data_IF_992763066638
#
_entry.id   IF_992763066638
#
_cell.length_a   1.000
_cell.length_b   1.000
_cell.length_c   1.000
_cell.angle_alpha   90.00
_cell.angle_beta   90.00
_cell.angle_gamma   90.00
#
_symmetry.space_group_name_H-M   'P 1'
#
loop_
_entity.id
_entity.type
_entity.pdbx_description
1 polymer ?
#
# COMPACT_ATOMS: atom_id res chain seq x y z
N UNK A 1 -11.90 1.91 23.52
CA UNK A 1 -11.34 2.27 22.17
C UNK A 1 -10.89 1.02 21.34
N UNK A 2 -11.87 1.17 19.68
CA UNK A 2 -11.39 0.54 19.09
C UNK A 2 -9.94 0.79 18.27
N UNK A 3 -9.51 0.21 19.02
CA UNK A 3 -7.92 0.37 18.17
C UNK A 3 -8.25 0.30 16.19
N UNK A 4 -8.45 1.63 15.60
CA UNK A 4 -8.33 1.59 14.10
C UNK A 4 -6.89 0.99 13.95
N UNK A 5 -7.10 0.08 12.97
CA UNK A 5 -5.89 -0.05 12.16
C UNK A 5 -5.40 0.87 11.53
N UNK A 6 -4.16 1.40 11.59
CA UNK A 6 -2.85 2.05 10.92
C UNK A 6 -3.05 1.71 9.55
N UNK A 7 -3.47 2.44 8.78
CA UNK A 7 -3.50 2.92 7.25
C UNK A 7 -2.22 3.12 6.43
N UNK A 8 -1.86 2.64 5.44
CA UNK A 8 -0.66 2.35 4.57
C UNK A 8 -0.64 2.50 3.47
N UNK A 9 0.08 3.57 2.62
CA UNK A 9 0.07 3.77 1.50
C UNK A 9 1.23 3.63 1.23
N UNK A 10 1.79 2.52 0.02
CA UNK A 10 3.08 1.78 -0.21
C UNK A 10 3.19 3.24 -1.80
N UNK A 11 4.19 3.51 -2.12
CA UNK A 11 4.34 4.55 -3.38
C UNK A 11 5.63 3.25 -4.21
N UNK A 12 5.63 3.42 -5.34
CA UNK A 12 6.35 2.49 -5.36
C UNK A 12 6.33 0.68 -5.04
N UNK A 13 5.30 0.22 -5.25
CA UNK A 13 5.03 -0.93 -4.40
C UNK A 13 5.18 -2.10 -5.18
N UNK A 14 5.77 -1.86 -6.60
CA UNK A 14 6.22 -3.32 -7.30
C UNK A 14 7.66 -3.38 -7.47
N UNK A 15 8.85 -2.40 -6.55
CA UNK A 15 10.43 -2.45 -6.03
C UNK A 15 10.27 -3.54 -5.54
N UNK A 16 11.73 -3.48 -5.19
CA UNK A 16 11.72 -4.31 -4.50
C UNK A 16 11.55 -4.02 -2.96
N UNK A 17 12.13 -3.17 -2.67
CA UNK A 17 11.45 -2.76 -1.18
C UNK A 17 9.87 -2.64 -0.61
N UNK A 18 9.09 -2.15 -1.85
CA UNK A 18 7.32 -2.33 -1.91
C UNK A 18 7.27 -3.70 -1.66
N UNK A 19 7.48 -4.84 -2.72
CA UNK A 19 7.21 -6.50 -3.15
C UNK A 19 7.24 -6.71 -0.96
N UNK A 20 8.79 -6.43 -0.93
CA UNK A 20 9.27 -6.90 0.94
C UNK A 20 8.42 -6.07 1.67
N UNK A 21 7.28 -4.89 1.96
CA UNK A 21 6.40 -4.14 2.30
C UNK A 21 5.28 -4.71 2.39
N UNK A 22 5.22 -5.81 1.37
CA UNK A 22 3.56 -5.89 1.29
C UNK A 22 3.97 -7.55 2.42
N UNK A 23 5.10 -8.43 1.87
CA UNK A 23 5.58 -9.52 2.88
C UNK A 23 5.37 -9.23 4.14
N UNK A 24 6.12 -8.38 4.72
CA UNK A 24 5.97 -7.50 6.24
C UNK A 24 4.46 -7.65 6.69
N UNK A 25 3.88 -6.52 5.78
CA UNK A 25 2.41 -6.13 6.12
C UNK A 25 1.45 -8.00 6.72
N UNK A 26 2.02 -8.72 6.12
CA UNK A 26 1.38 -9.65 5.59
C UNK A 26 1.63 -10.84 7.32
N UNK A 27 2.97 -11.07 7.08
CA UNK A 27 3.60 -11.38 8.38
C UNK A 27 2.99 -10.72 9.72
N UNK A 28 2.97 -9.68 9.65
CA UNK A 28 2.16 -8.64 10.80
C UNK A 28 0.81 -9.48 11.18
N UNK A 29 0.17 -9.51 10.12
CA UNK A 29 -1.16 -9.89 10.12
C UNK A 29 -1.24 -11.32 10.58
N UNK A 30 -0.12 -12.09 10.22
CA UNK A 30 -0.33 -13.92 10.88
C UNK A 30 -0.02 -13.97 11.97
N UNK A 31 1.03 -12.95 12.49
CA UNK A 31 1.98 -12.84 14.27
C UNK A 31 0.20 -12.36 14.55
N UNK A 32 -0.46 -11.40 14.59
CA UNK A 32 -1.46 -11.14 15.36
C UNK A 32 -2.73 -11.91 15.39
N UNK A 33 -2.55 -12.96 14.39
CA UNK A 33 -3.70 -13.94 14.43
C UNK A 33 -5.13 -13.90 13.58
N UNK A 34 -4.83 -12.95 12.96
CA UNK A 34 -5.56 -12.51 11.60
C UNK A 34 -4.98 -12.51 10.32
N UNK A 35 -6.23 -11.57 9.10
CA UNK A 35 -5.31 -11.94 7.69
C UNK A 35 -5.47 -9.72 7.66
N UNK A 36 -4.97 -9.68 6.15
CA UNK A 36 -4.98 -8.47 6.37
C UNK A 36 -6.07 -7.68 5.60
N UNK A 37 -7.49 -8.23 5.54
CA UNK A 37 -8.43 -7.43 5.28
C UNK A 37 -9.58 -7.38 6.49
N UNK A 38 -8.87 -8.47 7.41
CA UNK A 38 -9.69 -8.44 8.93
C UNK A 38 -9.91 -6.60 9.38
N UNK A 39 -10.71 -6.62 9.53
CA UNK A 39 -11.02 -5.15 10.89
C UNK A 39 -9.81 -4.91 11.80
N UNK A 40 -9.97 -6.25 12.47
CA UNK A 40 -8.20 -6.08 13.27
C UNK A 40 -6.97 -6.35 12.94
N UNK A 41 -6.98 -6.08 11.91
CA UNK A 41 -5.44 -5.99 11.07
C UNK A 41 -4.61 -4.98 11.63
N UNK A 42 -3.58 -5.66 11.77
CA UNK A 42 -2.60 -3.94 12.56
C UNK A 42 -2.37 -2.83 11.59
N UNK A 43 -2.09 -3.46 10.24
CA UNK A 43 -1.98 -2.83 8.93
C UNK A 43 -3.15 -2.91 8.00
N UNK A 44 -3.82 -2.04 7.51
CA UNK A 44 -4.18 -1.91 6.38
C UNK A 44 -3.72 -1.12 4.91
N UNK A 45 -3.88 -1.66 3.69
CA UNK A 45 -3.15 -0.63 2.95
C UNK A 45 -4.28 0.02 2.44
N UNK A 46 -3.88 1.23 3.02
CA UNK A 46 -4.90 2.32 2.30
C UNK A 46 -4.59 2.37 0.22
N UNK A 47 -3.41 2.55 -0.03
CA UNK A 47 -3.14 2.82 -1.65
C UNK A 47 -1.93 2.20 -1.95
N UNK A 48 -1.78 1.89 -3.58
CA UNK A 48 -0.88 1.49 -4.18
C UNK A 48 -0.32 2.49 -5.45
N UNK A 49 0.85 2.54 -5.59
CA UNK A 49 1.29 3.08 -6.71
C UNK A 49 2.63 2.48 -7.05
N UNK A 50 2.55 2.62 -8.82
CA UNK A 50 3.36 2.17 -9.15
C UNK A 50 3.73 2.55 -10.83
N UNK A 51 4.52 2.11 -11.22
CA UNK A 51 4.40 2.52 -13.21
C UNK A 51 3.77 1.67 -13.57
N UNK A 52 3.60 1.60 -15.07
CA UNK A 52 3.13 1.08 -15.87
C UNK A 52 3.41 -0.27 -16.75
N UNK A 53 5.06 -0.39 -15.88
CA UNK A 53 6.08 -1.95 -16.27
C UNK A 53 5.18 -2.86 -15.65
N UNK A 54 5.26 -2.79 -14.89
CA UNK A 54 4.26 -3.97 -13.70
C UNK A 54 3.08 -3.87 -13.23
N UNK A 55 2.04 -3.56 -14.27
CA UNK A 55 0.92 -3.74 -14.47
C UNK A 55 0.20 -4.92 -13.74
N UNK A 56 0.71 -5.98 -13.58
CA UNK A 56 0.05 -7.23 -13.38
C UNK A 56 0.27 -7.84 -11.76
N UNK A 57 1.61 -7.67 -12.18
CA UNK A 57 1.99 -7.31 -10.21
C UNK A 57 1.51 -6.60 -9.25
N UNK A 58 0.90 -4.95 -9.95
CA UNK A 58 0.15 -4.42 -9.06
C UNK A 58 -1.29 -4.48 -8.36
N UNK A 59 -1.63 -5.54 -9.70
CA UNK A 59 -2.86 -6.11 -9.31
C UNK A 59 -2.83 -7.22 -8.51
N UNK A 60 -2.41 -8.16 -8.61
CA UNK A 60 -1.98 -8.78 -7.59
C UNK A 60 -1.32 -8.27 -6.32
N UNK A 61 -0.84 -7.71 -6.29
CA UNK A 61 -0.53 -6.86 -4.84
C UNK A 61 -1.84 -6.30 -4.33
N UNK A 62 -2.29 -5.76 -5.40
CA UNK A 62 -3.89 -4.81 -4.70
C UNK A 62 -5.42 -6.15 -3.88
N UNK A 63 -4.70 -6.77 -4.98
CA UNK A 63 -6.26 -7.96 -4.57
C UNK A 63 -5.62 -8.75 -3.35
N UNK A 64 -4.18 -9.09 -3.32
CA UNK A 64 -3.52 -9.65 -1.68
C UNK A 64 -3.79 -8.71 -0.43
N UNK A 65 -3.84 -7.76 -0.96
CA UNK A 65 -3.87 -6.44 0.44
C UNK A 65 -5.66 -5.76 0.42
N UNK A 66 -6.11 -6.23 -0.54
CA UNK A 66 -7.32 -5.50 -0.48
C UNK A 66 -7.41 -4.04 -0.53
N UNK A 67 -6.02 -3.13 -1.31
CA UNK A 67 -5.79 -1.57 -1.03
C UNK A 67 -7.15 -1.14 -1.56
N UNK A 68 -7.76 -0.13 -1.09
CA UNK A 68 -8.64 0.98 -1.63
C UNK A 68 -8.32 1.53 -2.54
N UNK A 69 -7.78 1.59 -3.25
CA UNK A 69 -6.81 2.82 -3.88
C UNK A 69 -5.83 1.79 -5.12
N UNK A 70 -5.51 1.97 -6.16
CA UNK A 70 -4.43 1.74 -6.91
C UNK A 70 -4.14 2.50 -8.05
N UNK A 71 -2.77 2.75 -7.80
CA UNK A 71 -2.67 3.93 -8.76
C UNK A 71 -1.41 3.64 -9.77
N UNK A 72 -1.67 4.05 -10.66
CA UNK A 72 -0.52 4.32 -11.84
C UNK A 72 -0.29 5.28 -12.92
N UNK A 73 0.75 5.46 -13.06
CA UNK A 73 1.36 6.41 -13.69
C UNK A 73 1.23 6.30 -15.58
N UNK A 74 0.82 5.23 -15.83
CA UNK A 74 0.27 4.55 -17.15
C UNK A 74 -0.56 5.58 -17.23
N UNK A 75 -0.69 5.44 -18.80
CA UNK A 75 -2.10 5.53 -19.72
C UNK A 75 -3.35 5.38 -19.29
N UNK A 76 -4.29 5.58 -19.70
CA UNK A 76 -5.83 4.85 -19.92
C UNK A 76 -6.42 4.12 -20.35
N UNK A 77 -5.14 3.55 -20.94
CA UNK A 77 -4.97 2.00 -21.50
C UNK A 77 -4.40 1.15 -20.31
N UNK A 78 -3.32 1.63 -19.86
CA UNK A 78 -2.42 0.73 -18.97
C UNK A 78 -3.76 0.87 -17.59
N UNK A 79 -4.48 1.90 -17.54
CA UNK A 79 -5.76 1.74 -16.72
C UNK A 79 -6.42 0.71 -16.46
N UNK A 80 -6.89 0.70 -18.22
CA UNK A 80 -7.97 -0.66 -18.77
C UNK A 80 -7.59 -1.92 -18.60
N UNK A 81 -5.77 -1.95 -18.73
CA UNK A 81 -5.43 -3.23 -18.45
C UNK A 81 -5.16 -3.71 -17.28
N UNK A 82 -4.69 -2.64 -16.15
CA UNK A 82 -5.24 -3.21 -15.14
C UNK A 82 -6.45 -3.26 -14.37
N UNK A 83 -7.36 -3.26 -14.95
CA UNK A 83 -9.18 -3.44 -14.38
C UNK A 83 -8.43 -4.65 -14.82
N UNK A 84 -8.55 -5.38 -15.89
CA UNK A 84 -8.52 -6.68 -16.39
C UNK A 84 -7.59 -7.68 -15.58
N UNK A 85 -6.62 -7.54 -15.40
CA UNK A 85 -5.28 -8.12 -14.11
C UNK A 85 -6.19 -7.86 -13.04
N UNK A 86 -6.98 -6.87 -12.44
CA UNK A 86 -7.53 -7.39 -11.17
C UNK A 86 -8.86 -7.77 -11.21
N UNK A 87 -9.15 -8.24 -11.85
CA UNK A 87 -10.31 -8.84 -12.46
C UNK A 87 -10.17 -10.76 -12.60
N UNK A 88 -8.93 -10.94 -13.09
CA UNK A 88 -8.44 -12.02 -13.62
C UNK A 88 -7.85 -12.36 -12.13
N UNK A 89 -6.65 -11.76 -11.34
CA UNK A 89 -6.65 -11.67 -10.12
C UNK A 89 -7.60 -12.30 -9.10
N UNK A 90 -8.48 -11.61 -9.03
CA UNK A 90 -9.58 -11.46 -8.36
C UNK A 90 -10.29 -13.17 -8.23
N UNK A 91 -10.66 -13.05 -9.80
CA UNK A 91 -11.15 -14.60 -10.23
C UNK A 91 -10.29 -16.02 -9.77
N UNK A 92 -8.88 -15.70 -9.63
CA UNK A 92 -8.04 -16.67 -9.42
C UNK A 92 -7.70 -17.10 -7.69
N UNK A 93 -7.83 -16.13 -7.19
CA UNK A 93 -7.98 -16.32 -6.38
C UNK A 93 -9.33 -16.35 -5.47
N UNK A 94 -10.23 -16.28 -6.21
CA UNK A 94 -11.60 -16.41 -5.44
C UNK A 94 -12.61 -15.64 -4.36
N UNK A 95 -11.83 -14.13 -5.20
CA UNK A 95 -12.66 -12.78 -4.16
C UNK A 95 -13.18 -12.84 -5.07
N UNK A 96 -14.68 -12.01 -3.85
CA UNK A 96 -15.23 -11.48 -4.99
C UNK A 96 -16.06 -10.16 -4.11
N UNK A 97 -16.07 -9.35 -4.86
CA UNK A 97 -16.57 -7.74 -4.25
C UNK A 97 -15.75 -6.54 -3.94
N UNK A 98 -14.80 -7.20 -4.54
CA UNK A 98 -13.51 -6.10 -4.35
C UNK A 98 -12.95 -5.37 -5.76
N UNK A 99 -13.28 -3.69 -5.48
CA UNK A 99 -13.19 -3.30 -6.47
C UNK A 99 -12.97 -1.65 -6.30
N UNK A 100 -11.57 -1.86 -6.49
CA UNK A 100 -10.47 -0.80 -6.15
C UNK A 100 -10.63 0.37 -6.87
N UNK A 101 -10.60 1.80 -6.40
CA UNK A 101 -10.53 3.13 -7.14
C UNK A 101 -9.65 2.94 -7.85
N UNK A 102 -9.46 2.83 -9.23
CA UNK A 102 -8.41 3.32 -10.15
C UNK A 102 -7.99 4.60 -10.49
N UNK A 103 -7.00 5.27 -10.23
CA UNK A 103 -6.23 6.66 -10.82
C UNK A 103 -5.01 6.01 -11.40
N UNK A 104 -5.06 6.79 -12.68
CA UNK A 104 -4.13 7.08 -13.91
C UNK A 104 -3.13 8.01 -14.09
N UNK A 105 -2.59 8.29 -14.69
CA UNK A 105 -1.42 9.13 -15.21
C UNK A 105 -0.15 9.86 -14.59
N UNK A 106 -0.13 11.41 -15.15
CA UNK A 106 1.32 11.79 -14.38
C UNK A 106 1.26 12.27 -13.00
N UNK A 107 -0.28 12.06 -12.34
CA UNK A 107 -0.11 12.63 -10.86
C UNK A 107 -0.94 11.56 -10.13
N UNK A 108 -0.44 10.22 -10.90
CA UNK A 108 -1.29 9.55 -10.27
C UNK A 108 -1.05 9.19 -8.36
N UNK A 109 0.34 9.00 -8.51
CA UNK A 109 1.47 8.64 -7.57
C UNK A 109 1.16 9.94 -6.80
N UNK A 110 0.55 11.29 -7.12
CA UNK A 110 0.57 12.13 -5.98
C UNK A 110 -1.57 12.37 -5.68
N UNK A 111 -1.88 11.75 -6.25
CA UNK A 111 -3.32 10.99 -5.31
C UNK A 111 -3.76 9.99 -4.83
N UNK A 112 -2.37 9.57 -4.90
CA UNK A 112 -2.11 8.12 -3.89
C UNK A 112 -1.51 8.62 -2.51
N UNK A 113 -0.85 9.59 -2.52
CA UNK A 113 0.06 10.02 -1.46
C UNK A 113 -1.06 11.19 -0.54
N UNK A 114 -2.21 11.48 -1.45
CA UNK A 114 -3.20 12.41 -0.82
C UNK A 114 -4.24 11.47 -0.10
N UNK A 115 -4.48 10.26 -0.46
CA UNK A 115 -5.31 9.41 0.05
C UNK A 115 -5.29 9.24 1.63
N UNK A 116 -6.36 9.25 2.43
CA UNK A 116 -6.20 8.85 3.49
C UNK A 116 -5.68 8.15 4.17
N UNK A 117 -4.28 7.99 4.87
CA UNK A 117 -3.50 7.34 5.59
C UNK A 117 -3.07 7.42 6.60
N UNK A 118 -2.32 6.94 7.61
CA UNK A 118 -1.30 7.27 8.65
C UNK A 118 -0.04 7.32 8.20
N UNK A 119 0.44 6.39 7.73
CA UNK A 119 1.94 6.69 6.97
C UNK A 119 2.03 6.33 5.44
N UNK A 120 2.60 6.96 4.77
CA UNK A 120 3.40 7.05 3.37
C UNK A 120 4.26 6.37 3.40
N UNK A 121 4.83 5.07 2.87
CA UNK A 121 6.32 4.31 2.27
C UNK A 121 6.33 4.77 0.94
N UNK A 122 6.96 5.88 0.60
CA UNK A 122 7.66 6.10 -0.48
C UNK A 122 9.07 5.27 -1.17
N UNK A 123 8.49 4.88 -2.43
CA UNK A 123 9.85 3.76 -2.73
C UNK A 123 10.16 4.49 -3.88
N UNK A 124 9.76 5.33 -4.26
CA UNK A 124 9.92 6.57 -5.67
C UNK A 124 10.93 6.98 -5.73
N UNK A 125 12.32 6.80 -6.52
CA UNK A 125 13.19 7.18 -6.60
C UNK A 125 13.48 8.46 -7.10
N UNK A 126 14.81 9.35 -6.66
CA UNK A 126 14.62 10.42 -7.38
C UNK A 126 13.76 11.54 -7.40
N UNK A 127 13.76 12.66 -8.33
CA UNK A 127 12.79 14.12 -8.08
C UNK A 127 11.54 13.38 -8.41
N UNK A 128 11.29 12.27 -8.91
CA UNK A 128 9.62 12.53 -8.96
C UNK A 128 8.77 11.53 -7.79
N UNK A 129 9.80 11.56 -6.70
CA UNK A 129 9.08 11.43 -5.90
C UNK A 129 8.90 12.28 -4.88
N UNK A 130 9.55 13.27 -5.38
CA UNK A 130 9.38 14.40 -3.99
C UNK A 130 7.77 15.29 -3.96
N UNK A 131 7.29 15.34 -5.07
CA UNK A 131 5.70 15.74 -5.27
C UNK A 131 5.14 14.86 -4.34
N UNK A 132 5.20 13.80 -4.51
CA UNK A 132 4.02 12.56 -3.91
C UNK A 132 4.39 12.79 -2.23
N UNK A 133 5.46 12.85 -1.54
CA UNK A 133 6.52 12.95 -0.63
C UNK A 133 5.66 13.96 0.16
N UNK A 134 6.15 15.91 -0.84
CA UNK A 134 4.91 17.13 -0.25
C UNK A 134 3.83 16.48 -0.03
N UNK A 135 3.39 16.17 -1.00
CA UNK A 135 1.45 15.85 -0.96
C UNK A 135 1.22 15.01 0.10
N UNK A 136 1.88 14.16 0.68
CA UNK A 136 1.87 13.33 1.69
C UNK A 136 1.73 14.34 3.43
N UNK A 137 3.26 14.89 3.70
CA UNK A 137 2.97 15.46 4.71
C UNK A 137 2.23 16.92 4.50
N UNK A 138 1.72 17.34 3.59
CA UNK A 138 0.82 18.39 3.10
C UNK A 138 -0.41 17.99 4.16
N UNK A 139 -1.03 16.19 3.63
CA UNK A 139 -2.05 15.49 4.13
C UNK A 139 -2.56 15.47 5.89
N UNK A 140 -0.72 15.78 5.93
CA UNK A 140 -1.09 15.15 7.80
C UNK A 140 -0.58 13.59 8.49
N UNK A 141 0.07 13.38 6.64
CA UNK A 141 0.35 11.60 7.16
C UNK A 141 2.48 11.89 6.96
N UNK A 142 2.38 10.79 8.00
CA UNK A 142 4.02 10.08 8.12
C UNK A 142 4.67 9.73 6.89
N UNK A 143 5.55 10.64 6.61
CA UNK A 143 6.05 10.09 5.59
C UNK A 143 7.60 8.99 5.98
N UNK A 144 8.18 8.07 5.67
CA UNK A 144 8.83 7.48 5.55
C UNK A 144 9.69 6.65 4.33
N UNK A 145 11.20 6.97 3.86
CA UNK A 145 11.58 6.55 2.84
C UNK A 145 11.47 4.81 2.91
N UNK A 146 11.03 3.99 1.68
CA UNK A 146 11.12 2.08 1.34
C UNK A 146 12.09 2.08 1.57
N UNK A 147 13.20 1.50 2.39
CA UNK A 147 14.55 0.82 2.57
C UNK A 147 14.33 0.21 3.82
N UNK A 148 15.25 -0.76 3.79
CA UNK A 148 15.35 -1.82 4.70
C UNK A 148 15.33 -1.59 6.47
N UNK A 149 15.79 -0.16 6.49
CA UNK A 149 15.48 0.55 7.57
C UNK A 149 13.70 0.28 8.07
N UNK A 150 13.31 0.67 6.91
CA UNK A 150 11.35 0.93 6.93
C UNK A 150 10.71 -0.17 7.59
N UNK A 151 11.42 -1.85 7.35
CA UNK A 151 11.13 -3.19 7.58
C UNK A 151 11.57 -3.38 8.77
N UNK A 152 12.39 -3.26 9.42
CA UNK A 152 12.82 -4.40 10.70
C UNK A 152 12.53 -3.76 11.86
N UNK A 153 12.07 -4.54 12.48
CA UNK A 153 11.36 -4.61 14.25
C UNK A 153 10.89 -3.03 14.59
N UNK A 154 12.20 -1.84 14.41
CA UNK A 154 12.55 -0.61 14.85
C UNK A 154 11.81 0.18 13.80
N UNK A 155 11.07 0.13 12.82
CA UNK A 155 10.90 0.87 11.32
C UNK A 155 9.82 1.15 11.52
N UNK A 156 9.83 2.21 10.64
CA UNK A 156 8.43 3.20 10.71
C UNK A 156 6.85 2.35 10.98
N UNK A 157 7.00 1.02 9.37
CA UNK A 157 6.23 0.45 8.72
C UNK A 157 5.66 -0.72 10.06
N UNK A 158 6.72 -1.35 10.89
CA UNK A 158 6.58 -2.52 12.65
C UNK A 158 5.97 -1.45 13.38
N UNK A 159 6.77 -0.28 13.49
CA UNK A 159 6.07 0.64 14.88
C UNK A 159 4.77 1.24 14.65
N UNK A 160 4.29 1.44 13.37
CA UNK A 160 2.83 1.42 12.95
C UNK A 160 2.01 0.89 13.57
N UNK A 161 2.46 -0.79 13.72
CA UNK A 161 1.80 -2.02 13.41
C UNK A 161 1.47 -2.16 14.96
N UNK A 162 2.59 -2.08 15.83
CA UNK A 162 2.25 -2.63 17.05
C UNK A 162 1.72 -1.08 17.99
N UNK A 163 2.02 -0.08 17.32
CA UNK A 163 1.12 1.14 17.96
C UNK A 163 -0.40 0.73 17.65
N UNK A 164 -0.68 -0.08 16.93
CA UNK A 164 -2.40 -0.15 16.67
C UNK A 164 -2.55 -1.00 17.45
N UNK A 165 -1.53 -1.87 17.61
CA UNK A 165 -2.10 -3.32 18.43
C UNK A 165 -2.02 -3.27 19.59
N UNK A 166 -3.14 -3.68 20.88
CA UNK A 166 -3.05 -3.94 21.83
C UNK A 166 -1.84 -4.79 22.97
N UNK A 167 -1.36 -5.73 21.73
CA UNK A 167 -0.15 -6.56 21.89
C UNK A 167 1.12 -5.77 23.20
N UNK A 168 1.09 -5.78 23.94
CA UNK A 168 2.12 -5.82 25.06
C UNK A 168 3.45 -6.06 24.03
N UNK A 169 3.87 -4.59 24.53
CA UNK A 169 5.00 -4.60 23.74
C UNK A 169 6.24 -5.32 24.90
N UNK A 170 7.13 -6.44 23.89
CA UNK A 170 8.02 -7.18 24.90
C UNK A 170 9.36 -6.22 25.25
#
# INVERSE_FOLDING_TARGET
GLCDARRVTLLGSTGSIGTQAIQVIEHLARLAGTTVDAEDAPLKVAALSAGSRSLELLAQQAVQVRAELVATSGTAQDAQRLREYLDSAARSTGISGYSPRIVWGERASVEAAAHPADVVLNGITGSIGLEPTLTALKAGHRVALANKESLIAGGPLVRAAVDASPLEAP
#
